data_IF_263357787184
#
_entry.id   IF_263357787184
#
_cell.length_a   1.000
_cell.length_b   1.000
_cell.length_c   1.000
_cell.angle_alpha   90.00
_cell.angle_beta   90.00
_cell.angle_gamma   90.00
#
_symmetry.space_group_name_H-M   'P 1'
#
loop_
_entity.id
_entity.type
_entity.pdbx_description
1 polymer ?
#
# COMPACT_ATOMS: atom_id res chain seq x y z
N UNK A 1 -7.09 23.46 -9.26
CA UNK A 1 -7.40 23.08 -8.37
C UNK A 1 -8.30 22.55 -7.60
N UNK A 2 -8.56 21.66 -7.12
CA UNK A 2 -10.24 20.84 -6.75
C UNK A 2 -11.11 21.49 -5.35
N UNK A 3 -12.67 21.70 -5.44
CA UNK A 3 -13.17 21.92 -4.55
C UNK A 3 -13.42 20.95 -3.55
N UNK A 4 -13.33 19.52 -3.92
CA UNK A 4 -13.05 18.64 -2.85
C UNK A 4 -12.26 17.38 -3.05
N UNK A 5 -12.13 17.09 -2.02
CA UNK A 5 -10.65 15.70 -2.18
C UNK A 5 -11.41 14.61 -1.60
N UNK A 6 -11.68 13.25 -2.37
CA UNK A 6 -12.06 12.06 -1.63
C UNK A 6 -10.85 11.76 -1.62
N UNK A 7 -10.15 11.37 -0.21
CA UNK A 7 -9.05 10.70 -0.20
C UNK A 7 -9.82 9.03 0.77
N UNK A 8 -9.41 7.52 0.26
CA UNK A 8 -9.95 6.22 0.62
C UNK A 8 -8.51 5.57 1.12
N UNK A 9 -8.32 5.31 1.85
CA UNK A 9 -7.77 4.44 2.68
C UNK A 9 -7.98 3.21 2.60
N UNK A 10 -7.34 2.26 1.86
CA UNK A 10 -7.66 0.63 1.77
C UNK A 10 -6.63 -0.16 3.17
N UNK A 11 -6.91 -0.07 4.16
CA UNK A 11 -6.53 -0.48 5.77
C UNK A 11 -5.27 -1.77 5.08
N UNK A 12 -4.35 -1.74 5.35
CA UNK A 12 -3.26 -2.61 5.46
C UNK A 12 -3.24 -3.11 3.54
N UNK A 13 -3.45 -2.63 2.83
CA UNK A 13 -3.33 -3.21 1.29
C UNK A 13 -1.87 -3.05 1.10
N UNK A 14 -0.44 -3.46 1.22
CA UNK A 14 0.34 -3.00 0.72
C UNK A 14 0.37 -3.91 -0.66
N UNK A 15 1.42 -3.53 -1.55
CA UNK A 15 1.71 -3.17 -3.19
C UNK A 15 3.41 -3.98 -2.82
N UNK A 16 4.19 -4.69 -2.07
CA UNK A 16 5.14 -5.55 -1.57
C UNK A 16 5.95 -4.63 -0.39
N UNK A 17 7.12 -5.34 -0.53
CA UNK A 17 7.38 -5.03 0.69
C UNK A 17 8.62 -3.61 0.63
N UNK A 18 8.88 -3.16 1.75
CA UNK A 18 9.49 -1.69 2.04
C UNK A 18 10.86 -2.03 1.82
N UNK A 19 11.77 -0.92 1.46
CA UNK A 19 13.24 -0.90 1.28
C UNK A 19 13.86 -1.62 2.46
N UNK A 20 13.21 -1.26 3.61
CA UNK A 20 13.17 -1.34 5.06
C UNK A 20 13.01 -2.30 5.80
N UNK A 21 12.17 -3.45 4.75
CA UNK A 21 10.85 -4.18 5.84
C UNK A 21 12.22 -5.53 6.48
N UNK A 22 13.12 -5.64 6.67
CA UNK A 22 14.17 -6.11 7.11
C UNK A 22 13.98 -5.62 8.72
N UNK A 23 14.01 -4.17 9.09
CA UNK A 23 13.91 -3.62 9.99
C UNK A 23 13.37 -4.14 11.00
N UNK A 24 12.36 -4.71 9.98
CA UNK A 24 10.78 -4.83 10.41
C UNK A 24 10.26 -6.60 10.53
N UNK A 25 11.62 -7.20 10.14
CA UNK A 25 11.31 -8.70 10.04
C UNK A 25 10.24 -9.07 8.78
N UNK A 26 9.79 -8.41 7.89
CA UNK A 26 8.92 -8.12 6.92
C UNK A 26 9.00 -8.68 5.17
N UNK A 27 10.78 -9.40 5.55
CA UNK A 27 10.68 -9.58 4.33
C UNK A 27 10.39 -10.89 3.42
N UNK A 28 10.16 -10.27 1.82
CA UNK A 28 8.75 -11.08 0.86
C UNK A 28 7.15 -10.80 1.05
N UNK A 29 7.38 -9.73 1.95
CA UNK A 29 6.12 -9.56 2.22
C UNK A 29 5.68 -8.59 0.92
N UNK A 30 4.20 -9.18 0.08
CA UNK A 30 3.19 -8.62 -0.36
C UNK A 30 2.00 -9.42 -0.55
N UNK A 31 1.09 -8.02 0.17
CA UNK A 31 0.02 -8.60 0.68
C UNK A 31 -0.79 -8.20 -0.69
N UNK A 32 -1.07 -7.69 -1.86
CA UNK A 32 -1.77 -7.66 -2.97
C UNK A 32 -1.37 -8.75 -3.69
N UNK A 33 0.09 -9.17 -4.01
CA UNK A 33 1.08 -9.92 -4.87
C UNK A 33 0.50 -11.48 -3.83
N UNK A 34 0.23 -11.77 -3.00
CA UNK A 34 -0.10 -13.46 -2.44
C UNK A 34 -1.82 -13.27 -2.80
N UNK A 35 -2.49 -12.31 -1.90
CA UNK A 35 -3.80 -12.49 -2.69
C UNK A 35 -3.88 -12.98 -3.94
N UNK A 36 -3.53 -12.32 -5.07
CA UNK A 36 -3.54 -12.50 -6.72
C UNK A 36 -2.71 -13.78 -6.76
N UNK A 37 -2.32 -14.71 -6.37
CA UNK A 37 -1.40 -15.89 -6.44
C UNK A 37 -2.63 -16.95 -5.68
N UNK A 38 -3.13 -16.21 -4.83
CA UNK A 38 -3.55 -17.39 -3.78
C UNK A 38 -5.29 -17.22 -4.76
N UNK A 39 -5.89 -16.23 -5.21
CA UNK A 39 -6.96 -16.41 -5.75
C UNK A 39 -6.99 -16.20 -7.13
N UNK A 40 -8.49 -15.89 -7.61
CA UNK A 40 -8.85 -15.04 -8.95
C UNK A 40 -9.27 -14.11 -8.79
N UNK A 41 -8.35 -13.01 -8.66
CA UNK A 41 -8.10 -11.40 -8.56
C UNK A 41 -8.73 -10.88 -9.07
N UNK A 42 -10.16 -10.88 -9.23
CA UNK A 42 -10.76 -9.36 -10.46
C UNK A 42 -11.08 -7.86 -9.93
N UNK A 43 -10.27 -7.15 -10.50
CA UNK A 43 -10.06 -5.79 -9.98
C UNK A 43 -9.93 -5.13 -11.37
N UNK A 44 -11.15 -4.87 -12.09
CA UNK A 44 -11.25 -3.92 -13.49
C UNK A 44 -11.18 -2.44 -12.91
N UNK A 45 -11.79 -2.07 -12.31
CA UNK A 45 -12.20 -0.69 -12.05
C UNK A 45 -10.33 -0.16 -11.35
N UNK A 46 -9.85 -1.21 -10.61
CA UNK A 46 -8.95 -0.69 -10.06
C UNK A 46 -7.43 -0.68 -11.38
N UNK A 47 -7.95 -1.85 -12.24
CA UNK A 47 -6.56 -1.81 -13.56
C UNK A 47 -6.65 -0.29 -14.49
N UNK A 48 -7.88 -0.18 -14.49
CA UNK A 48 -8.77 0.74 -15.30
C UNK A 48 -7.81 2.07 -14.95
N UNK A 49 -7.36 2.35 -13.46
CA UNK A 49 -7.45 3.11 -12.88
C UNK A 49 -5.65 3.45 -12.89
N UNK A 50 -4.93 2.46 -13.49
CA UNK A 50 -3.67 2.18 -13.70
C UNK A 50 -3.17 1.50 -12.63
N UNK A 51 -4.02 0.49 -11.76
CA UNK A 51 -3.17 0.19 -10.09
C UNK A 51 -1.99 -1.04 -11.13
N UNK A 52 -2.53 -1.38 -11.96
CA UNK A 52 -1.11 -2.95 -12.63
C UNK A 52 -0.63 -1.85 -13.13
N UNK A 53 -0.27 -1.27 -13.30
CA UNK A 53 1.01 0.02 -13.84
C UNK A 53 1.82 0.19 -12.77
N UNK A 54 1.39 0.10 -11.51
CA UNK A 54 2.33 0.33 -10.00
C UNK A 54 3.12 -0.51 -10.12
N UNK A 55 3.26 -2.17 -10.06
CA UNK A 55 3.63 -2.98 -9.34
C UNK A 55 3.10 -4.29 -10.45
N UNK A 56 3.92 -5.50 -11.10
CA UNK A 56 3.05 -6.41 -11.49
C UNK A 56 2.57 -7.14 -10.26
N UNK A 57 0.96 -7.38 -11.16
CA UNK A 57 -0.13 -8.02 -10.00
C UNK A 57 -0.77 -8.91 -11.00
N UNK A 58 -0.69 -10.22 -10.49
CA UNK A 58 -1.66 -11.22 -11.45
C UNK A 58 -3.02 -10.88 -11.66
N UNK A 59 -3.46 -11.35 -12.74
CA UNK A 59 -4.66 -10.49 -13.81
C UNK A 59 -4.79 -9.31 -12.97
N UNK A 60 -3.96 -8.22 -12.76
CA UNK A 60 -4.30 -7.35 -12.92
C UNK A 60 -3.13 -6.05 -14.01
N UNK A 61 -3.27 -6.51 -14.91
CA UNK A 61 -2.24 -6.40 -16.32
C UNK A 61 -1.73 -4.52 -16.14
N UNK A 62 -1.04 -4.23 -16.75
CA UNK A 62 -0.68 -2.86 -16.56
C UNK A 62 -1.80 -2.50 -18.01
N UNK A 63 -2.04 -1.27 -18.30
CA UNK A 63 -2.57 -0.41 -19.29
C UNK A 63 -1.92 0.67 -19.75
N UNK A 64 -2.06 0.58 -21.20
CA UNK A 64 -1.59 1.97 -22.08
C UNK A 64 -2.13 3.54 -21.40
N UNK A 65 -3.45 3.23 -21.48
CA UNK A 65 -4.13 4.82 -21.05
C UNK A 65 -5.22 4.37 -19.87
N UNK A 66 -3.99 4.82 -18.40
CA UNK A 66 -5.13 5.06 -17.84
C UNK A 66 -5.70 6.21 -17.30
N UNK A 67 -6.65 5.50 -16.53
CA UNK A 67 -7.55 6.87 -16.14
C UNK A 67 -7.61 7.82 -14.78
N UNK A 68 -6.20 7.45 -14.41
CA UNK A 68 -5.70 7.95 -13.71
C UNK A 68 -4.36 7.97 -13.56
N UNK A 69 -3.53 8.78 -12.37
CA UNK A 69 -2.24 9.01 -12.28
C UNK A 69 -1.98 8.32 -11.05
N UNK A 70 -0.64 7.15 -10.97
CA UNK A 70 -0.61 6.03 -10.58
C UNK A 70 0.44 6.23 -9.75
N UNK A 71 1.24 5.71 -8.70
CA UNK A 71 2.34 5.78 -8.14
C UNK A 71 2.38 4.64 -6.84
N UNK A 72 3.80 4.31 -6.21
CA UNK A 72 3.56 3.54 -4.58
C UNK A 72 4.19 4.75 -4.10
N UNK A 73 4.06 4.83 -2.61
CA UNK A 73 4.30 5.86 -1.48
C UNK A 73 5.50 4.79 -0.79
N UNK A 74 6.58 5.00 -0.06
CA UNK A 74 7.44 4.46 0.90
C UNK A 74 6.93 5.44 2.43
N UNK A 75 6.76 4.56 3.20
CA UNK A 75 6.30 5.20 4.71
C UNK A 75 7.80 5.38 5.25
N UNK A 76 7.91 6.71 5.90
CA UNK A 76 9.35 7.53 6.07
C UNK A 76 9.46 7.29 8.19
N UNK A 77 8.34 7.08 8.12
CA UNK A 77 8.25 7.01 9.89
C UNK A 77 8.55 5.33 10.60
N UNK A 78 8.79 6.00 11.44
CA UNK A 78 9.72 4.63 12.19
C UNK A 78 8.74 3.38 12.90
N UNK A 79 7.80 3.03 12.44
CA UNK A 79 6.55 2.04 12.54
C UNK A 79 5.47 1.78 11.74
N UNK A 80 5.09 1.02 11.70
CA UNK A 80 4.27 -0.12 10.85
C UNK A 80 2.69 -0.14 11.57
N UNK A 81 2.57 0.82 12.47
CA UNK A 81 0.80 0.69 13.12
C UNK A 81 -0.04 1.54 12.18
N UNK A 82 -1.50 1.42 12.30
CA UNK A 82 -2.79 2.46 11.94
C UNK A 82 -2.22 3.66 12.44
N UNK A 83 -2.22 3.94 13.61
CA UNK A 83 -1.88 5.72 13.75
C UNK A 83 -0.97 6.25 12.98
N UNK A 84 0.41 5.57 13.00
CA UNK A 84 1.94 5.83 12.61
C UNK A 84 1.57 6.43 10.95
N UNK A 85 0.90 5.67 10.16
CA UNK A 85 0.74 5.33 8.65
C UNK A 85 -0.33 6.17 8.31
N UNK A 86 -1.47 6.74 9.35
CA UNK A 86 -2.70 7.52 8.89
C UNK A 86 -1.95 8.99 9.47
N UNK A 87 -1.18 9.03 10.59
CA UNK A 87 -0.65 10.60 10.80
C UNK A 87 0.43 10.77 9.78
N UNK A 88 1.21 10.30 9.33
CA UNK A 88 2.15 10.22 8.15
C UNK A 88 1.55 10.88 6.67
N UNK A 89 0.26 10.48 6.63
CA UNK A 89 -0.90 10.40 5.43
C UNK A 89 -1.17 12.14 6.03
N UNK A 90 -1.12 12.36 6.94
CA UNK A 90 -1.39 13.82 7.45
C UNK A 90 -0.68 14.48 7.40
N UNK A 91 0.78 14.50 7.46
CA UNK A 91 2.14 15.36 7.30
C UNK A 91 2.40 15.10 8.61
N UNK A 92 2.45 14.08 9.46
CA UNK A 92 3.18 13.93 10.68
C UNK A 92 4.67 13.47 10.46
N UNK A 93 6.02 12.77 11.00
CA UNK A 93 6.93 12.25 11.07
C UNK A 93 7.22 11.52 12.50
N UNK A 94 6.74 10.28 12.08
CA UNK A 94 6.84 9.99 13.57
C UNK A 94 8.08 9.47 14.17
N UNK A 95 8.90 9.52 14.71
CA UNK A 95 9.98 8.65 15.18
C UNK A 95 10.21 7.65 16.58
N UNK A 96 8.66 7.66 17.14
CA UNK A 96 8.64 6.59 18.22
C UNK A 96 7.76 5.86 18.08
N UNK A 97 7.29 4.63 17.31
CA UNK A 97 6.59 3.34 17.19
C UNK A 97 6.15 3.53 18.33
N UNK A 98 4.78 3.12 18.31
CA UNK A 98 3.70 2.41 19.09
C UNK A 98 4.21 0.65 19.65
N UNK A 99 4.00 0.41 20.51
CA UNK A 99 4.59 -1.12 21.34
C UNK A 99 2.96 -2.06 21.02
N UNK A 100 2.41 -3.44 20.29
CA UNK A 100 2.20 -3.98 20.04
C UNK A 100 2.59 -5.48 21.61
N UNK A 101 1.68 -5.70 21.63
CA UNK A 101 1.68 -6.82 22.38
C UNK A 101 1.25 -8.31 21.75
N UNK A 102 1.72 -9.31 21.76
CA UNK A 102 1.59 -10.44 20.95
C UNK A 102 2.13 -11.85 21.75
N UNK A 103 2.47 -11.14 23.07
CA UNK A 103 2.67 -12.99 24.01
C UNK A 103 1.28 -13.16 24.46
N UNK A 104 0.59 -14.31 24.73
CA UNK A 104 -0.19 -15.15 25.56
C UNK A 104 0.24 -15.70 25.86
#
# INVERSE_FOLDING_TARGET
MYQRIFLIVLDSLGIGEAPDAKDYNDLGSNTIGHIAESMDLNLPNLKSLGYGNIAPIKNVEAVENPKAFFTKIQEASLGKDAMTGHWEMMGMYITKPFKTFTDT
#
